data_IF_869219593028
#
_entry.id   IF_869219593028
#
_cell.length_a   1.000
_cell.length_b   1.000
_cell.length_c   1.000
_cell.angle_alpha   90.00
_cell.angle_beta   90.00
_cell.angle_gamma   90.00
#
_symmetry.space_group_name_H-M   'P 1'
#
loop_
_entity.id
_entity.type
_entity.pdbx_description
1 polymer ?
#
# COMPACT_ATOMS: atom_id res chain seq x y z
N UNK A 1 -0.75 -9.50 -8.73
CA UNK A 1 -1.63 -9.09 -9.56
C UNK A 1 -0.90 -8.26 -10.50
N UNK A 2 -0.97 -8.55 -12.08
CA UNK A 2 -0.60 -7.75 -13.79
C UNK A 2 -0.35 -6.03 -12.49
N UNK A 3 0.80 -6.16 -13.12
CA UNK A 3 1.01 -4.28 -12.63
C UNK A 3 1.80 -3.70 -13.50
N UNK A 4 0.96 -2.50 -13.71
CA UNK A 4 1.28 -1.39 -15.12
C UNK A 4 2.65 -1.13 -14.76
N UNK A 5 3.40 -1.08 -15.44
CA UNK A 5 4.96 -0.34 -15.54
C UNK A 5 5.28 0.95 -15.29
N UNK A 6 4.22 1.85 -15.88
CA UNK A 6 4.34 3.19 -15.41
C UNK A 6 3.18 3.80 -14.39
N UNK A 7 2.69 2.68 -13.79
CA UNK A 7 1.31 3.04 -12.61
C UNK A 7 3.22 2.68 -11.68
N UNK A 8 4.04 2.20 -11.86
CA UNK A 8 4.83 1.31 -10.95
C UNK A 8 5.53 2.32 -10.53
N UNK A 9 6.42 2.45 -12.05
CA UNK A 9 7.48 3.77 -12.29
C UNK A 9 6.85 5.38 -11.55
N UNK A 10 5.65 5.49 -11.78
CA UNK A 10 5.33 6.65 -10.53
C UNK A 10 5.09 6.52 -9.09
N UNK A 11 4.33 5.54 -8.70
CA UNK A 11 4.68 5.26 -7.22
C UNK A 11 5.59 4.72 -6.38
N UNK A 12 6.36 3.69 -6.53
CA UNK A 12 7.95 3.51 -6.28
C UNK A 12 9.01 4.39 -7.15
N UNK A 13 8.82 5.49 -6.09
CA UNK A 13 9.90 6.53 -5.96
C UNK A 13 10.19 7.12 -4.52
N UNK A 14 11.60 7.36 -4.55
CA UNK A 14 11.92 7.68 -3.14
C UNK A 14 12.19 6.48 -1.96
N UNK A 15 11.26 6.78 -1.04
CA UNK A 15 11.59 5.71 0.40
C UNK A 15 10.10 4.73 0.53
N UNK A 16 9.50 4.93 -1.26
CA UNK A 16 7.83 4.00 -0.98
C UNK A 16 8.68 2.60 -1.16
N UNK A 17 9.46 1.95 -0.98
CA UNK A 17 9.61 0.23 -1.00
C UNK A 17 9.84 0.07 1.00
N UNK A 18 10.52 1.52 1.61
CA UNK A 18 10.72 0.99 3.15
C UNK A 18 9.23 1.56 3.47
N UNK A 19 7.96 2.35 2.93
CA UNK A 19 6.63 2.89 3.63
C UNK A 19 5.90 1.23 3.23
N UNK A 20 6.51 1.07 2.03
CA UNK A 20 5.31 -0.67 2.23
C UNK A 20 5.84 -1.93 2.96
N UNK A 21 7.29 -1.80 3.40
CA UNK A 21 7.40 -3.08 4.28
C UNK A 21 6.62 -2.50 5.61
N UNK A 22 7.22 -1.02 6.25
CA UNK A 22 6.37 -0.43 7.48
C UNK A 22 4.65 -1.27 7.48
N UNK A 23 4.05 -0.35 5.99
CA UNK A 23 2.80 -0.85 6.07
C UNK A 23 2.72 -2.25 5.78
N UNK A 24 3.22 -3.83 5.76
CA UNK A 24 3.40 -5.00 6.02
C UNK A 24 3.37 -5.27 7.11
N UNK A 25 4.15 -4.96 7.68
CA UNK A 25 4.33 -5.09 9.19
C UNK A 25 3.22 -4.56 10.14
N UNK A 26 2.80 -3.00 9.90
CA UNK A 26 1.72 -2.56 10.64
C UNK A 26 0.16 -3.21 10.40
N UNK A 27 0.31 -3.93 8.98
CA UNK A 27 -1.54 -4.11 8.77
C UNK A 27 -1.37 -5.85 9.27
N UNK A 28 -0.42 -6.43 10.50
CA UNK A 28 -0.63 -7.88 10.94
C UNK A 28 -1.41 -7.26 11.94
N UNK A 29 -1.40 -6.05 12.87
CA UNK A 29 -1.52 -5.89 13.84
C UNK A 29 -2.81 -4.98 14.20
N UNK A 30 -3.33 -4.23 12.85
CA UNK A 30 -4.43 -3.61 12.73
C UNK A 30 -5.85 -4.02 12.78
N UNK A 31 -6.98 -3.45 13.19
CA UNK A 31 -8.03 -4.30 13.03
C UNK A 31 -7.95 -3.97 10.93
N UNK A 32 -8.88 -4.96 10.80
CA UNK A 32 -8.94 -5.00 9.22
C UNK A 32 -10.55 -4.21 8.71
N UNK A 33 -10.34 -2.86 8.95
CA UNK A 33 -11.32 -1.68 8.64
C UNK A 33 -10.68 -0.59 8.12
N UNK A 34 -11.33 -0.06 6.90
CA UNK A 34 -10.91 0.49 6.31
C UNK A 34 -10.14 2.06 6.67
N UNK A 35 -11.18 2.20 8.07
CA UNK A 35 -10.89 3.74 8.62
C UNK A 35 -9.50 3.04 9.16
N UNK A 36 -9.57 2.54 9.63
CA UNK A 36 -8.29 1.67 10.43
C UNK A 36 -6.99 2.21 9.86
N UNK A 37 -7.04 0.87 8.73
CA UNK A 37 -6.45 0.70 7.34
C UNK A 37 -5.82 2.21 6.89
N UNK A 38 -6.76 3.33 6.88
CA UNK A 38 -6.46 4.80 6.35
C UNK A 38 -5.48 5.57 7.41
N UNK A 39 -6.11 5.46 8.47
CA UNK A 39 -4.98 6.04 10.07
C UNK A 39 -4.14 5.55 9.59
N UNK A 40 -3.72 3.79 9.99
CA UNK A 40 -2.48 3.65 9.48
C UNK A 40 -1.49 4.17 8.44
N UNK A 41 -1.97 4.46 7.80
CA UNK A 41 -1.03 5.03 6.07
C UNK A 41 -0.97 6.57 6.48
N UNK A 42 -2.00 7.35 7.14
CA UNK A 42 -1.76 8.60 7.82
C UNK A 42 -0.71 8.78 8.25
N UNK A 43 -0.47 7.95 9.16
CA UNK A 43 0.56 7.71 10.54
C UNK A 43 1.94 7.16 9.79
N UNK A 44 2.07 6.49 9.06
CA UNK A 44 3.39 6.18 8.68
C UNK A 44 3.60 7.35 7.47
N UNK A 45 2.88 7.88 6.51
CA UNK A 45 2.76 9.22 5.67
C UNK A 45 3.17 9.98 6.53
N UNK A 46 2.79 10.41 7.42
CA UNK A 46 2.84 12.16 8.28
C UNK A 46 4.63 11.97 9.01
N UNK A 47 4.77 10.29 9.05
CA UNK A 47 6.14 10.27 9.60
C UNK A 47 7.34 10.51 9.08
N UNK A 48 6.79 10.60 7.74
CA UNK A 48 7.71 11.05 6.80
C UNK A 48 7.66 12.58 5.66
N UNK A 49 6.51 13.30 6.33
CA UNK A 49 6.40 13.96 5.93
C UNK A 49 5.48 14.44 4.75
N UNK A 50 4.95 13.14 4.19
CA UNK A 50 3.83 12.71 3.10
C UNK A 50 2.54 12.68 3.57
N UNK A 51 1.68 13.92 2.87
CA UNK A 51 -0.24 13.73 2.61
C UNK A 51 -0.30 11.83 2.29
N UNK A 52 -1.53 11.82 2.66
CA UNK A 52 -2.01 10.37 2.06
C UNK A 52 -2.01 10.26 0.86
N UNK A 53 -2.54 10.46 -0.04
CA UNK A 53 -1.83 10.66 -1.50
C UNK A 53 -0.91 10.47 -2.08
N UNK A 54 0.58 10.71 -1.24
CA UNK A 54 1.38 9.97 -1.20
C UNK A 54 1.86 9.17 -0.80
N UNK A 55 1.07 8.72 0.20
CA UNK A 55 1.53 7.63 1.56
C UNK A 55 0.83 6.58 0.88
N UNK A 56 -0.42 6.53 0.13
CA UNK A 56 -1.03 5.79 -0.60
C UNK A 56 -0.97 5.47 -1.73
N UNK A 57 0.00 5.86 -2.48
CA UNK A 57 0.02 5.99 -3.76
C UNK A 57 0.45 4.53 -4.01
N UNK A 58 2.02 4.36 -3.77
CA UNK A 58 2.36 2.91 -3.33
C UNK A 58 1.63 1.40 -3.25
N UNK A 59 1.30 1.46 -2.07
CA UNK A 59 0.51 0.59 -1.68
C UNK A 59 -0.93 0.47 -2.57
N UNK A 60 -1.67 1.64 -3.20
CA UNK A 60 -2.58 1.00 -4.17
C UNK A 60 -2.05 0.08 -5.42
N UNK A 61 -0.45 0.80 -5.97
CA UNK A 61 0.06 0.08 -7.18
C UNK A 61 0.38 -1.31 -6.85
N UNK A 62 0.81 -1.59 -5.83
CA UNK A 62 1.44 -3.18 -5.18
C UNK A 62 0.43 -3.81 -5.32
N UNK A 63 -1.62 -3.42 -4.44
CA UNK A 63 -1.88 -4.56 -4.41
C UNK A 63 -2.92 -4.49 -5.60
N UNK A 64 -3.36 -3.12 -6.56
CA UNK A 64 -4.26 -3.46 -7.56
C UNK A 64 -3.57 -3.59 -8.78
N UNK A 65 -2.38 -3.04 -9.17
CA UNK A 65 -1.24 -3.23 -10.21
C UNK A 65 -1.70 -1.22 -10.92
N UNK A 66 -2.23 -0.41 -10.62
CA UNK A 66 -2.85 0.45 -10.87
C UNK A 66 -3.08 1.84 -9.75
N UNK A 67 -2.58 3.19 -10.21
CA UNK A 67 -2.89 4.30 -9.83
C UNK A 67 -3.88 5.23 -9.54
N UNK A 68 -5.35 4.66 -10.15
CA UNK A 68 -6.71 4.91 -9.92
C UNK A 68 -7.32 3.61 -9.84
N UNK A 69 -8.68 3.59 -8.71
CA UNK A 69 -9.48 2.82 -9.29
C UNK A 69 -10.46 3.02 -8.45
N UNK A 70 -11.32 2.02 -7.43
CA UNK A 70 -11.90 2.05 -6.75
C UNK A 70 -11.33 3.23 -4.71
N UNK A 71 -12.22 3.37 -4.10
CA UNK A 71 -11.25 3.97 -2.98
C UNK A 71 -10.63 2.71 -2.06
N UNK A 72 -9.41 2.85 -1.92
CA UNK A 72 -8.44 2.15 -1.59
C UNK A 72 -8.75 1.29 -0.31
N UNK A 73 -9.22 1.78 0.63
CA UNK A 73 -9.17 1.79 2.08
C UNK A 73 -10.73 0.51 2.29
N UNK A 74 -11.27 0.82 1.52
CA UNK A 74 -12.55 0.02 1.34
C UNK A 74 -12.85 -1.13 0.39
N UNK A 75 -11.39 -1.20 -0.71
CA UNK A 75 -11.18 -1.92 -1.59
C UNK A 75 -9.95 -2.96 -0.39
N UNK A 76 -9.64 -2.64 0.44
CA UNK A 76 -8.37 -3.89 0.92
C UNK A 76 -9.21 -4.10 2.12
N UNK A 77 -10.29 -3.18 2.74
CA UNK A 77 -11.19 -4.33 3.69
C UNK A 77 -11.61 -5.35 2.97
N UNK A 78 -12.30 -5.12 1.65
CA UNK A 78 -13.05 -6.61 1.04
C UNK A 78 -11.48 -7.65 0.79
N UNK A 79 -11.09 -6.97 0.08
CA UNK A 79 -9.70 -8.05 -0.59
C UNK A 79 -9.28 -9.00 0.35
N UNK A 80 -9.11 -8.37 2.24
CA UNK A 80 -8.81 -8.90 3.06
C UNK A 80 -7.48 -8.59 3.81
N UNK A 81 -6.81 -9.33 4.65
CA UNK A 81 -5.50 -9.41 4.94
C UNK A 81 -4.34 -9.77 4.37
N UNK A 82 -4.78 -10.98 4.73
CA UNK A 82 -3.72 -11.63 3.72
C UNK A 82 -3.21 -11.52 1.98
N UNK A 83 -4.32 -11.37 1.69
CA UNK A 83 -4.00 -11.03 0.11
C UNK A 83 -2.97 -9.86 0.15
N UNK A 84 -3.79 -8.67 0.54
CA UNK A 84 -3.33 -7.20 0.83
C UNK A 84 -1.41 -7.32 1.30
N UNK A 85 -1.58 -8.06 2.59
CA UNK A 85 -0.07 -7.88 2.57
C UNK A 85 0.86 -9.05 1.58
N UNK A 86 0.41 -9.79 1.74
CA UNK A 86 1.05 -11.02 0.50
C UNK A 86 1.01 -10.20 -0.76
N UNK A 87 0.61 -9.00 -0.97
CA UNK A 87 0.82 -8.31 -2.73
C UNK A 87 1.84 -7.22 -2.36
N UNK A 88 1.34 -6.91 -0.86
CA UNK A 88 3.03 -5.58 -0.44
C UNK A 88 3.66 -6.45 -0.59
N UNK A 89 4.26 -7.79 0.21
CA UNK A 89 5.33 -8.10 -0.17
C UNK A 89 6.23 -8.13 -1.16
N UNK A 90 4.94 -9.31 -1.99
CA UNK A 90 5.83 -9.54 -3.32
C UNK A 90 6.37 -8.24 -3.97
N UNK A 91 5.66 -6.75 -3.91
CA UNK A 91 6.36 -5.69 -4.44
C UNK A 91 7.34 -5.48 -3.89
N UNK A 92 7.95 -5.76 -2.25
CA UNK A 92 9.50 -5.25 -1.84
C UNK A 92 10.45 -6.57 -2.45
N UNK A 93 9.48 -7.60 -2.77
CA UNK A 93 10.56 -8.89 -2.84
C UNK A 93 11.49 -8.93 -4.80
N UNK A 94 12.57 -8.43 -4.81
CA UNK A 94 12.91 -8.52 -6.48
C UNK A 94 12.81 -10.07 -6.55
N UNK A 95 12.38 -10.90 -5.90
CA UNK A 95 12.54 -12.69 -6.53
C UNK A 95 11.09 -13.09 -6.35
N UNK A 96 10.45 -12.30 -6.25
CA UNK A 96 8.86 -13.16 -6.22
C UNK A 96 8.18 -12.72 -7.73
#
# INVERSE_FOLDING_TARGET
>A
PAIDDAAWAKAMTGDALSLLGEAAVAFQTVEWHAESLKRTVEELGAARGLKLGKAQAPIRVAVTGRTVGLPLFESLEVLGRDRTVGRIRAAIDPLS
#
